data_IF_737321512591
#
_entry.id   IF_737321512591
#
_cell.length_a   1.000
_cell.length_b   1.000
_cell.length_c   1.000
_cell.angle_alpha   90.00
_cell.angle_beta   90.00
_cell.angle_gamma   90.00
#
_symmetry.space_group_name_H-M   'P 1'
#
loop_
_entity.id
_entity.type
_entity.pdbx_description
1 polymer ?
#
# COMPACT_ATOMS: atom_id res chain seq x y z
N UNK A 1 -13.23 -5.32 5.49
CA UNK A 1 -13.19 -4.36 6.24
C UNK A 1 -11.83 -3.46 6.09
N UNK A 2 -12.12 -2.43 6.01
CA UNK A 2 -10.83 -0.79 5.85
C UNK A 2 -10.01 -0.75 7.40
N UNK A 3 -8.85 -1.00 6.87
CA UNK A 3 -7.73 -0.52 8.33
C UNK A 3 -7.08 0.16 7.92
N UNK A 4 -6.90 1.65 8.47
CA UNK A 4 -5.78 2.38 7.91
C UNK A 4 -5.03 2.88 9.18
N UNK A 5 -3.56 2.32 9.24
CA UNK A 5 -2.84 2.60 10.28
C UNK A 5 -1.38 2.81 9.72
N UNK A 6 -0.81 3.62 10.47
CA UNK A 6 1.00 4.05 10.81
C UNK A 6 2.16 3.01 10.66
N UNK A 7 1.21 1.77 12.15
CA UNK A 7 1.95 0.63 12.38
C UNK A 7 1.81 -0.70 11.66
N UNK A 8 3.08 -0.74 11.09
CA UNK A 8 3.20 -1.94 9.89
C UNK A 8 2.47 -3.31 10.87
N UNK A 9 3.31 -2.76 12.12
CA UNK A 9 2.93 -4.78 12.89
C UNK A 9 1.75 -5.22 12.87
N UNK A 10 1.19 -3.86 13.29
CA UNK A 10 -0.61 -4.29 13.40
C UNK A 10 -1.35 -4.60 11.91
N UNK A 11 -0.92 -3.80 11.00
CA UNK A 11 -1.56 -3.69 9.82
C UNK A 11 -0.82 -5.63 9.10
N UNK A 12 0.19 -6.22 9.65
CA UNK A 12 0.11 -7.80 8.93
C UNK A 12 -0.06 -8.62 10.11
N UNK A 13 -0.45 -8.24 11.21
CA UNK A 13 -1.17 -9.31 11.92
C UNK A 13 -2.96 -9.60 11.79
N UNK A 14 -3.53 -8.43 11.18
CA UNK A 14 -4.84 -7.67 11.22
C UNK A 14 -5.48 -8.17 9.80
N UNK A 15 -4.48 -8.10 8.62
CA UNK A 15 -5.01 -7.95 7.11
C UNK A 15 -4.99 -8.62 6.42
N UNK A 16 -5.32 -9.02 5.16
CA UNK A 16 -5.22 -10.56 4.12
C UNK A 16 -4.39 -9.47 3.06
N UNK A 17 -4.04 -8.19 2.89
CA UNK A 17 -3.31 -7.47 1.57
C UNK A 17 -3.45 -6.27 2.41
N UNK A 18 -2.13 -5.56 1.96
CA UNK A 18 -1.96 -3.85 2.51
C UNK A 18 -1.40 -3.34 1.10
N UNK A 19 -2.31 -1.73 0.60
CA UNK A 19 -2.08 -1.09 -0.42
C UNK A 19 -1.53 -0.15 0.67
N UNK A 20 -0.36 0.65 -0.37
CA UNK A 20 0.20 1.76 0.39
C UNK A 20 0.14 3.11 -0.02
N UNK A 21 -0.72 4.28 0.22
CA UNK A 21 -0.62 5.54 -0.34
C UNK A 21 0.92 6.13 0.02
N UNK A 22 0.93 6.76 -1.06
CA UNK A 22 2.19 7.54 -1.73
C UNK A 22 1.88 8.98 -2.59
N UNK A 23 1.86 9.99 -2.25
CA UNK A 23 1.57 11.01 -2.89
C UNK A 23 0.21 11.15 -3.57
N UNK A 24 -0.73 10.97 -3.35
CA UNK A 24 -2.10 10.83 -2.96
C UNK A 24 -2.53 9.83 -3.57
N UNK A 25 -1.52 9.35 -4.30
CA UNK A 25 -2.07 7.82 -5.19
C UNK A 25 -1.91 6.64 -4.47
N UNK A 26 -2.76 4.95 -4.31
CA UNK A 26 -2.15 4.28 -3.74
C UNK A 26 -1.85 3.29 -4.61
N UNK A 27 -0.88 2.33 -4.11
CA UNK A 27 -0.91 1.14 -4.45
C UNK A 27 -1.36 0.33 -5.37
N UNK A 28 -1.31 -0.77 -5.94
CA UNK A 28 -1.99 -2.04 -5.99
C UNK A 28 -1.98 -2.73 -4.72
N UNK A 29 -3.07 -3.77 -4.17
CA UNK A 29 -2.69 -4.28 -2.99
C UNK A 29 -2.44 -5.62 -2.75
N UNK A 30 -1.40 -5.23 -2.15
CA UNK A 30 -0.13 -6.34 -1.46
C UNK A 30 -0.31 -8.08 -1.09
N UNK A 31 -1.05 -8.81 -1.10
CA UNK A 31 -0.96 -10.12 -0.53
C UNK A 31 -0.07 -10.06 0.86
N UNK A 32 -0.68 -10.20 1.90
CA UNK A 32 0.36 -10.08 3.42
C UNK A 32 1.20 -11.49 3.32
N UNK A 33 1.01 -12.63 2.22
CA UNK A 33 2.06 -13.75 1.81
C UNK A 33 3.19 -13.11 1.24
N UNK A 34 3.18 -11.97 0.62
CA UNK A 34 3.85 -11.51 0.00
C UNK A 34 4.32 -10.05 0.03
N UNK A 35 4.26 -9.45 1.11
CA UNK A 35 4.62 -8.59 1.76
C UNK A 35 5.75 -8.59 2.79
N UNK A 36 6.66 -7.87 2.75
CA UNK A 36 7.32 -7.64 3.69
C UNK A 36 7.58 -6.32 3.96
N UNK A 37 8.14 -5.71 4.90
CA UNK A 37 8.39 -4.28 5.66
C UNK A 37 9.60 -3.66 4.72
N UNK A 38 10.46 -4.49 3.96
CA UNK A 38 11.46 -3.70 2.80
C UNK A 38 10.60 -3.47 1.85
N UNK A 39 9.47 -3.99 1.30
CA UNK A 39 9.09 -3.54 0.19
C UNK A 39 7.41 -2.85 0.29
N UNK A 40 6.69 -2.84 1.85
CA UNK A 40 5.74 -1.67 1.70
C UNK A 40 7.09 -0.23 2.18
N UNK A 41 8.16 -0.60 3.12
CA UNK A 41 8.89 0.46 2.70
C UNK A 41 9.62 1.24 1.75
N UNK A 42 9.89 0.39 0.61
CA UNK A 42 9.97 0.91 -0.66
C UNK A 42 9.10 1.59 -1.38
N UNK A 43 7.58 0.92 -1.18
CA UNK A 43 6.94 1.50 -1.78
C UNK A 43 5.76 2.72 -0.92
N UNK A 44 6.08 3.10 0.68
CA UNK A 44 6.07 4.19 1.19
C UNK A 44 7.12 5.87 0.64
N UNK A 45 8.36 5.01 -0.07
CA UNK A 45 9.16 5.92 -0.70
C UNK A 45 9.30 5.76 -2.07
N UNK A 46 8.19 5.70 -2.15
CA UNK A 46 7.86 5.56 -4.12
C UNK A 46 9.36 4.73 -5.19
N UNK A 47 9.79 3.84 -4.38
CA UNK A 47 10.07 3.43 -5.04
C UNK A 47 10.52 2.05 -6.10
N UNK A 48 8.79 1.97 -6.26
CA UNK A 48 8.25 0.85 -7.14
C UNK A 48 7.49 1.24 -8.15
N UNK A 49 7.73 0.69 -9.43
CA UNK A 49 7.33 0.87 -10.74
C UNK A 49 5.53 -0.01 -10.49
N UNK A 50 4.79 0.85 -10.20
CA UNK A 50 3.52 0.13 -10.15
C UNK A 50 2.76 1.47 -9.67
N UNK A 51 2.90 2.60 -10.03
CA UNK A 51 1.35 3.31 -9.75
C UNK A 51 1.44 3.36 -11.01
N UNK A 52 -0.41 2.69 -11.24
CA UNK A 52 -0.90 2.67 -11.72
C UNK A 52 -1.72 3.93 -11.54
N UNK A 53 -1.34 4.95 -12.30
CA UNK A 53 -2.13 6.17 -11.97
C UNK A 53 -3.76 5.81 -12.74
N UNK A 54 -4.62 6.06 -11.64
CA UNK A 54 -5.54 5.99 -11.74
C UNK A 54 -6.15 8.01 -11.70
N UNK A 55 -6.29 8.24 -12.90
CA UNK A 55 -6.68 9.36 -13.49
C UNK A 55 -8.20 9.17 -13.62
N UNK A 56 -8.37 9.29 -12.04
CA UNK A 56 -9.90 10.32 -11.24
C UNK A 56 -10.02 11.32 -12.05
N UNK A 57 -10.48 11.18 -13.32
CA UNK A 57 -11.24 12.42 -14.12
C UNK A 57 -12.39 13.07 -13.30
N UNK A 58 -12.45 14.22 -12.68
CA UNK A 58 -12.78 15.23 -12.17
C UNK A 58 -14.60 14.92 -12.55
N UNK A 59 -15.61 14.94 -11.61
CA UNK A 59 -16.68 15.70 -11.43
C UNK A 59 -16.90 16.41 -10.97
#
# INVERSE_FOLDING_TARGET
>A
VLVISQDLDELFELSDAIAVMHNGELSAPLPIAEATFERIGLLMGGAEPGHAEHSMETA
#
